data_IF_429626030712
#
_entry.id   IF_429626030712
#
_cell.length_a   1.000
_cell.length_b   1.000
_cell.length_c   1.000
_cell.angle_alpha   90.00
_cell.angle_beta   90.00
_cell.angle_gamma   90.00
#
_symmetry.space_group_name_H-M   'P 1'
#
loop_
_entity.id
_entity.type
_entity.pdbx_description
1 polymer ?
#
# COMPACT_ATOMS: atom_id res chain seq x y z
N UNK A 1 -4.27 16.27 5.04
CA UNK A 1 -3.63 15.21 5.34
C UNK A 1 -4.19 14.23 4.82
N UNK A 2 -3.16 12.91 4.28
CA UNK A 2 -4.13 11.93 3.56
C UNK A 2 -3.61 10.90 4.73
N UNK A 3 -4.92 9.75 4.24
CA UNK A 3 -4.82 9.15 5.24
C UNK A 3 -4.77 7.41 4.50
N UNK A 4 -3.56 6.43 4.23
CA UNK A 4 -3.87 5.25 2.87
C UNK A 4 -3.77 3.65 4.04
N UNK A 5 -4.59 2.78 3.85
CA UNK A 5 -4.68 2.24 4.21
C UNK A 5 -4.33 0.70 2.94
N UNK A 6 -3.59 -0.02 3.76
CA UNK A 6 -3.27 -1.31 2.68
C UNK A 6 -4.41 -2.21 3.21
N UNK A 7 -4.98 -2.33 2.02
CA UNK A 7 -6.41 -3.56 2.36
C UNK A 7 -6.43 -4.67 1.68
N UNK A 8 -5.39 -5.52 1.84
CA UNK A 8 -5.41 -7.30 1.81
C UNK A 8 -4.98 -7.87 2.46
N UNK A 9 -5.54 -7.84 3.86
CA UNK A 9 -5.77 -8.42 5.26
C UNK A 9 -5.60 -9.88 5.02
N UNK A 10 -5.88 -10.61 4.56
CA UNK A 10 -5.85 -11.83 4.31
C UNK A 10 -4.39 -12.37 3.63
N UNK A 11 -3.82 -11.23 3.10
CA UNK A 11 -2.65 -11.66 2.60
C UNK A 11 -1.31 -10.84 3.48
N UNK A 12 -1.99 -10.53 4.56
CA UNK A 12 -1.28 -9.48 5.68
C UNK A 12 -0.35 -8.33 4.74
N UNK A 13 -1.32 -7.53 3.93
CA UNK A 13 -1.20 -6.51 3.25
C UNK A 13 0.48 -6.97 2.39
N UNK A 14 0.89 -8.20 1.67
CA UNK A 14 2.00 -8.52 1.07
C UNK A 14 1.86 -8.15 -0.31
N UNK A 15 2.83 -6.77 -0.51
CA UNK A 15 3.34 -6.59 -1.61
C UNK A 15 3.43 -7.41 -3.11
N UNK A 16 2.50 -7.67 -3.50
CA UNK A 16 2.27 -7.99 -5.08
C UNK A 16 0.61 -7.44 -5.65
N UNK A 17 0.49 -8.77 -6.54
CA UNK A 17 -0.56 -7.94 -7.80
C UNK A 17 -0.64 -6.84 -7.63
N UNK A 18 -1.87 -6.51 -7.52
CA UNK A 18 -1.36 -4.39 -8.21
C UNK A 18 -1.85 -3.69 -6.78
N UNK A 19 -1.56 -4.14 -5.52
CA UNK A 19 -1.20 -3.65 -4.26
C UNK A 19 -0.08 -2.55 -4.33
N UNK A 20 1.03 -2.98 -4.99
CA UNK A 20 2.45 -2.19 -5.48
C UNK A 20 1.90 -1.11 -5.97
N UNK A 21 0.78 -1.02 -7.36
CA UNK A 21 0.33 -0.17 -8.31
C UNK A 21 -0.07 1.05 -7.56
N UNK A 22 -1.43 0.39 -6.87
CA UNK A 22 -2.50 1.02 -6.36
C UNK A 22 -1.64 1.93 -5.18
N UNK A 23 -0.93 1.68 -4.61
CA UNK A 23 0.16 2.15 -3.57
C UNK A 23 0.79 3.30 -3.99
N UNK A 24 1.38 3.25 -5.32
CA UNK A 24 2.20 3.58 -5.90
C UNK A 24 1.46 5.18 -6.41
N UNK A 25 0.10 4.63 -6.77
CA UNK A 25 -1.11 5.87 -7.73
C UNK A 25 -1.49 6.78 -6.18
N UNK A 26 -1.68 6.01 -5.33
CA UNK A 26 -2.31 7.06 -4.05
C UNK A 26 -1.52 7.92 -3.37
N UNK A 27 0.14 6.90 -3.02
CA UNK A 27 1.36 7.89 -2.20
C UNK A 27 1.10 9.26 -4.18
N UNK A 28 1.25 8.46 -5.23
CA UNK A 28 1.53 9.78 -6.31
C UNK A 28 0.48 11.08 -6.29
N UNK A 29 -0.93 10.96 -6.02
CA UNK A 29 -1.81 11.35 -5.99
C UNK A 29 -1.61 12.52 -4.86
N UNK A 30 -1.82 11.38 -3.38
CA UNK A 30 -1.43 12.50 -2.24
C UNK A 30 -0.23 13.82 -2.04
N UNK A 31 0.64 12.95 -3.14
CA UNK A 31 1.81 14.01 -2.70
C UNK A 31 2.00 15.10 -3.83
N UNK A 32 0.82 14.91 -5.02
CA UNK A 32 0.73 16.39 -6.03
C UNK A 32 -0.09 16.86 -5.09
N UNK A 33 -0.80 16.32 -4.16
CA UNK A 33 -2.13 17.62 -3.82
C UNK A 33 -1.40 18.55 -2.89
N UNK A 34 -1.27 20.11 -3.06
CA UNK A 34 -0.59 21.09 -2.05
C UNK A 34 -1.40 21.78 -0.90
N UNK A 35 -2.97 20.98 -1.04
CA UNK A 35 -3.35 21.00 0.59
C UNK A 35 -2.96 19.61 1.67
N UNK A 36 -2.19 18.67 0.80
CA UNK A 36 -1.66 17.03 1.65
C UNK A 36 -0.39 17.48 2.56
N UNK A 37 -0.36 17.59 3.54
CA UNK A 37 1.31 18.17 4.24
C UNK A 37 1.81 16.74 5.03
N UNK A 38 0.86 15.40 5.16
CA UNK A 38 1.35 14.91 5.76
C UNK A 38 0.47 13.31 5.14
N UNK A 39 1.35 12.42 5.04
CA UNK A 39 0.47 10.88 5.01
C UNK A 39 0.92 10.27 5.56
N UNK A 40 -0.31 9.36 6.06
CA UNK A 40 -0.48 8.22 6.90
C UNK A 40 -0.57 6.87 6.24
N UNK A 41 0.31 6.16 6.39
CA UNK A 41 -0.18 4.78 5.76
C UNK A 41 -0.02 3.68 6.95
N UNK A 42 -1.15 3.06 6.88
CA UNK A 42 -1.43 1.71 7.68
C UNK A 42 -1.84 0.59 7.09
N UNK A 43 -2.01 -0.55 7.90
CA UNK A 43 -2.58 -2.14 7.08
C UNK A 43 -4.00 -2.42 7.86
N UNK A 44 -5.03 -2.65 7.34
CA UNK A 44 -6.01 -2.85 7.42
C UNK A 44 -5.62 -4.74 8.65
N UNK A 45 -6.39 -5.13 9.33
CA UNK A 45 -6.22 -6.32 9.59
C UNK A 45 -4.96 -6.46 10.94
N UNK A 46 -4.60 -7.71 10.80
CA UNK A 46 -3.81 -8.07 11.98
C UNK A 46 -2.02 -7.43 11.86
N UNK A 47 -1.54 -6.94 10.91
CA UNK A 47 -0.44 -6.67 10.60
C UNK A 47 0.06 -4.99 9.75
N UNK A 48 0.49 -4.69 9.44
CA UNK A 48 0.62 -3.43 8.89
C UNK A 48 1.33 -4.13 7.38
N UNK A 49 2.30 -5.05 6.86
CA UNK A 49 2.53 -5.13 5.17
C UNK A 49 3.32 -6.92 6.25
N UNK A 50 3.24 -7.69 5.23
CA UNK A 50 4.65 -8.42 5.70
C UNK A 50 5.21 -8.44 4.61
N UNK A 51 6.08 -7.65 3.80
CA UNK A 51 6.69 -7.47 2.56
C UNK A 51 6.76 -8.12 1.14
N UNK A 52 6.96 -8.24 0.37
CA UNK A 52 6.88 -8.70 -0.90
C UNK A 52 6.27 -10.12 -0.83
N UNK A 53 4.96 -9.94 -2.12
CA UNK A 53 4.39 -11.09 -1.81
C UNK A 53 5.59 -12.72 -3.14
N UNK A 54 5.68 -13.23 -2.49
CA UNK A 54 6.63 -14.46 -3.02
C UNK A 54 6.12 -14.99 -4.13
N UNK A 55 4.95 -15.16 -4.09
CA UNK A 55 4.35 -15.75 -5.47
C UNK A 55 4.22 -14.90 -6.12
N UNK A 56 3.78 -13.57 -6.54
CA UNK A 56 4.05 -12.76 -7.38
C UNK A 56 5.53 -12.07 -8.05
N UNK A 57 6.21 -12.03 -6.67
CA UNK A 57 7.80 -12.13 -7.74
C UNK A 57 8.61 -13.15 -7.87
N UNK A 58 8.08 -14.67 -7.98
CA UNK A 58 8.72 -15.15 -8.79
C UNK A 58 8.37 -15.21 -10.08
N UNK A 59 7.02 -14.74 -10.48
CA UNK A 59 6.49 -14.00 -12.01
C UNK A 59 7.28 -12.70 -12.43
N UNK A 60 8.35 -12.44 -11.78
CA UNK A 60 9.01 -11.20 -12.41
C UNK A 60 10.27 -11.80 -12.66
#
# INVERSE_FOLDING_TARGET
MSALTLNRPERLNALGDTLREDLLDAVTRSSGDPAVRVIVLTGAGKGFCAGGDVKALAAW
#
